data_IF_064640371336
#
_entry.id   IF_064640371336
#
_cell.length_a   1.000
_cell.length_b   1.000
_cell.length_c   1.000
_cell.angle_alpha   90.00
_cell.angle_beta   90.00
_cell.angle_gamma   90.00
#
_symmetry.space_group_name_H-M   'P 1'
#
loop_
_entity.id
_entity.type
_entity.pdbx_description
1 polymer ?
#
# COMPACT_ATOMS: atom_id res chain seq x y z
N UNK A 1 -29.19 -34.19 2.76
CA UNK A 1 -29.40 -33.41 3.52
C UNK A 1 -28.02 -32.78 3.03
N UNK A 2 -27.91 -31.37 2.44
CA UNK A 2 -27.40 -30.76 2.12
C UNK A 2 -26.67 -29.80 2.74
N UNK A 3 -24.98 -30.31 3.43
CA UNK A 3 -24.02 -29.74 4.16
C UNK A 3 -24.03 -28.01 4.14
N UNK A 4 -23.76 -27.94 3.02
CA UNK A 4 -23.81 -26.69 2.58
C UNK A 4 -24.93 -25.36 3.14
N UNK A 5 -26.19 -25.73 3.07
CA UNK A 5 -27.41 -25.08 3.13
C UNK A 5 -27.41 -24.66 4.77
N UNK A 6 -26.64 -25.56 5.33
CA UNK A 6 -26.61 -25.34 7.17
C UNK A 6 -25.36 -24.90 7.74
N UNK A 7 -24.62 -24.39 6.23
CA UNK A 7 -23.37 -23.44 6.95
C UNK A 7 -23.58 -22.30 6.76
N UNK A 8 -24.70 -21.63 5.83
CA UNK A 8 -25.64 -20.75 5.33
C UNK A 8 -25.92 -20.00 6.54
N UNK A 9 -26.91 -21.11 6.91
CA UNK A 9 -28.03 -20.81 8.36
C UNK A 9 -26.82 -20.39 9.47
N UNK A 10 -25.94 -21.25 9.76
CA UNK A 10 -25.09 -20.63 10.38
C UNK A 10 -24.45 -19.69 11.06
N UNK A 11 -23.91 -19.23 9.95
CA UNK A 11 -23.38 -18.01 9.65
C UNK A 11 -24.27 -16.76 9.73
N UNK A 12 -25.59 -16.94 8.91
CA UNK A 12 -26.45 -15.93 8.42
C UNK A 12 -26.70 -15.52 10.35
N UNK A 13 -27.03 -16.74 11.14
CA UNK A 13 -27.22 -16.46 12.77
C UNK A 13 -26.03 -15.99 13.44
N UNK A 14 -24.65 -15.97 13.21
CA UNK A 14 -23.89 -15.60 13.80
C UNK A 14 -23.73 -14.23 13.86
N UNK A 15 -23.59 -14.07 12.29
CA UNK A 15 -24.17 -12.29 11.90
C UNK A 15 -24.93 -11.45 12.39
N UNK A 16 -26.26 -11.86 12.88
CA UNK A 16 -27.23 -11.25 13.24
C UNK A 16 -27.45 -11.43 14.81
N UNK A 17 -26.83 -12.28 15.81
CA UNK A 17 -26.32 -12.07 16.80
C UNK A 17 -25.05 -11.38 17.11
N UNK A 18 -23.97 -11.05 16.36
CA UNK A 18 -22.88 -10.30 16.14
C UNK A 18 -23.61 -8.13 16.50
N UNK A 19 -24.49 -8.00 15.54
CA UNK A 19 -25.20 -7.58 15.35
C UNK A 19 -26.22 -7.02 16.70
N UNK A 20 -26.96 -7.72 17.04
CA UNK A 20 -27.99 -7.46 17.70
C UNK A 20 -27.17 -7.00 19.54
N UNK A 21 -25.49 -8.04 19.07
CA UNK A 21 -24.66 -8.00 20.60
C UNK A 21 -23.95 -5.92 20.66
N UNK A 22 -23.90 -5.72 19.33
CA UNK A 22 -23.45 -4.59 18.90
C UNK A 22 -23.98 -3.02 19.69
N UNK A 23 -25.36 -3.41 18.63
CA UNK A 23 -26.52 -2.79 19.36
C UNK A 23 -26.66 -2.79 20.99
N UNK A 24 -26.62 -3.99 21.55
CA UNK A 24 -26.76 -3.73 23.05
C UNK A 24 -25.53 -3.26 23.80
N UNK A 25 -24.48 -3.96 23.13
CA UNK A 25 -23.19 -3.16 23.96
C UNK A 25 -23.09 -1.32 23.80
N UNK A 26 -23.94 -0.94 22.49
CA UNK A 26 -23.67 0.50 22.82
C UNK A 26 -25.26 0.65 23.39
N UNK A 27 -25.59 0.96 25.04
CA UNK A 27 -26.69 1.74 24.90
C UNK A 27 -27.13 3.28 25.03
N UNK A 28 -27.34 3.64 24.15
CA UNK A 28 -27.77 5.16 23.92
C UNK A 28 -27.05 5.98 24.34
N UNK A 29 -26.14 5.91 23.90
CA UNK A 29 -25.38 7.58 23.41
C UNK A 29 -26.41 8.43 22.44
N UNK A 30 -27.33 8.91 23.22
CA UNK A 30 -28.94 9.30 22.98
C UNK A 30 -28.01 11.04 22.11
N UNK A 31 -28.03 11.36 21.10
CA UNK A 31 -28.03 12.23 20.00
C UNK A 31 -28.05 13.62 20.58
N UNK A 32 -26.60 13.72 21.30
CA UNK A 32 -25.96 15.05 20.52
C UNK A 32 -25.74 14.83 19.03
N UNK A 33 -26.33 15.72 18.37
CA UNK A 33 -25.50 16.18 16.69
C UNK A 33 -24.21 15.39 17.04
N UNK A 34 -23.38 14.63 16.55
CA UNK A 34 -21.96 14.56 16.82
C UNK A 34 -21.48 15.82 16.15
N UNK A 35 -20.99 16.41 17.09
CA UNK A 35 -20.60 17.86 16.76
C UNK A 35 -19.44 17.42 15.17
N UNK A 36 -20.45 18.23 14.55
CA UNK A 36 -19.13 17.29 12.64
C UNK A 36 -18.14 18.12 13.42
N UNK A 37 -17.35 17.01 13.17
CA UNK A 37 -15.83 16.76 13.30
C UNK A 37 -15.59 17.38 12.05
N UNK A 38 -15.27 18.32 11.88
CA UNK A 38 -15.30 18.85 10.29
C UNK A 38 -13.72 18.21 9.94
N UNK A 39 -13.95 17.12 9.06
CA UNK A 39 -12.92 16.43 8.52
C UNK A 39 -12.29 17.13 7.75
N UNK A 40 -11.26 17.22 8.40
CA UNK A 40 -9.69 17.94 7.80
C UNK A 40 -9.44 17.53 6.16
N UNK A 41 -9.89 17.92 5.16
CA UNK A 41 -10.17 18.11 3.85
C UNK A 41 -9.14 18.50 3.02
N UNK A 42 -7.75 17.86 2.56
CA UNK A 42 -6.68 18.38 2.02
C UNK A 42 -6.92 19.36 0.63
N UNK A 43 -6.48 20.69 0.70
CA UNK A 43 -6.60 21.24 0.01
C UNK A 43 -6.53 20.86 -1.58
N UNK A 44 -6.36 21.56 -2.69
CA UNK A 44 -6.02 21.00 -4.38
C UNK A 44 -4.77 20.91 -4.01
N UNK A 45 -4.10 22.48 -3.76
CA UNK A 45 -2.67 22.09 -3.70
C UNK A 45 -1.59 21.18 -2.87
N UNK A 46 -2.38 21.01 -1.46
CA UNK A 46 -2.03 19.79 -0.93
C UNK A 46 -1.73 18.40 -1.95
N UNK A 47 -2.97 17.93 -2.71
CA UNK A 47 -3.18 17.00 -3.47
C UNK A 47 -2.06 17.14 -4.77
N UNK A 48 -2.06 18.28 -5.41
CA UNK A 48 -1.15 18.09 -5.67
C UNK A 48 0.52 17.82 -5.71
N UNK A 49 0.82 18.78 -4.49
CA UNK A 49 1.74 18.36 -4.30
C UNK A 49 2.07 16.78 -3.37
N UNK A 50 1.27 16.13 -3.52
CA UNK A 50 0.76 14.41 -3.21
C UNK A 50 1.67 14.16 -4.27
N UNK A 51 0.99 13.89 -5.63
CA UNK A 51 1.25 13.50 -6.63
C UNK A 51 2.60 13.89 -7.48
N UNK A 52 3.18 15.18 -6.91
CA UNK A 52 4.52 15.54 -7.09
C UNK A 52 5.70 14.92 -6.22
N UNK A 53 5.45 14.56 -4.91
CA UNK A 53 6.29 13.84 -3.93
C UNK A 53 6.09 12.40 -4.23
N UNK A 54 5.21 11.79 -5.37
CA UNK A 54 5.40 10.17 -5.23
C UNK A 54 6.65 10.15 -6.42
N UNK A 55 7.35 10.74 -6.89
CA UNK A 55 8.27 10.57 -7.99
C UNK A 55 9.22 10.14 -7.39
N UNK A 56 9.40 10.70 -5.77
CA UNK A 56 10.95 10.92 -5.06
C UNK A 56 11.44 8.97 -5.00
N UNK A 57 10.37 8.23 -4.65
CA UNK A 57 10.69 6.69 -4.72
C UNK A 57 11.04 6.05 -6.09
N UNK A 58 10.18 6.26 -6.89
CA UNK A 58 10.76 5.75 -8.02
C UNK A 58 11.54 6.09 -8.81
N UNK A 59 12.14 7.61 -9.04
CA UNK A 59 13.46 7.81 -9.23
C UNK A 59 14.47 7.86 -8.60
N UNK A 60 14.70 7.35 -7.17
CA UNK A 60 15.42 7.01 -6.63
C UNK A 60 15.86 5.67 -6.95
N UNK A 61 14.75 5.07 -7.23
CA UNK A 61 14.89 3.29 -7.88
C UNK A 61 15.23 3.12 -9.09
N UNK A 62 15.27 4.46 -9.86
CA UNK A 62 15.88 4.63 -11.29
C UNK A 62 17.36 4.64 -11.33
N UNK A 63 17.52 5.96 -10.38
CA UNK A 63 19.00 6.24 -9.74
C UNK A 63 20.11 5.10 -9.83
N UNK A 64 19.51 4.40 -8.01
CA UNK A 64 20.14 3.15 -7.90
C UNK A 64 20.27 2.31 -9.24
N UNK A 65 19.60 2.19 -9.56
CA UNK A 65 19.68 1.08 -11.24
C UNK A 65 20.22 1.44 -12.25
N UNK A 66 20.58 2.76 -12.27
CA UNK A 66 21.96 3.20 -13.34
C UNK A 66 23.66 3.27 -12.73
N UNK A 67 23.24 3.52 -11.29
CA UNK A 67 24.63 3.19 -10.46
C UNK A 67 25.14 1.81 -10.70
N UNK A 68 23.73 0.75 -10.12
CA UNK A 68 24.20 -0.79 -10.43
C UNK A 68 25.03 -1.33 -11.94
N UNK A 69 24.03 -0.42 -13.00
CA UNK A 69 24.49 -0.59 -14.60
C UNK A 69 25.98 0.19 -14.62
N UNK A 70 26.11 1.11 -14.04
CA UNK A 70 27.73 1.76 -14.15
C UNK A 70 29.30 1.02 -13.71
N UNK A 71 28.30 -0.11 -12.56
CA UNK A 71 29.17 -0.96 -12.06
C UNK A 71 29.74 -1.81 -12.17
N UNK A 72 28.82 -3.14 -12.85
CA UNK A 72 28.45 -4.37 -13.21
C UNK A 72 28.18 -4.85 -14.83
N UNK A 73 28.42 -3.10 -15.37
CA UNK A 73 27.62 -3.48 -17.04
C UNK A 73 26.63 -3.98 -16.71
N UNK A 74 25.64 -4.25 -18.37
CA UNK A 74 24.59 -4.96 -18.43
C UNK A 74 24.40 -6.53 -18.31
N UNK A 75 25.56 -7.46 -18.16
CA UNK A 75 25.40 -8.69 -17.88
C UNK A 75 25.30 -9.09 -16.43
N UNK A 76 25.63 -7.92 -15.14
CA UNK A 76 25.48 -8.57 -14.44
C UNK A 76 24.56 -7.99 -13.50
N UNK A 77 23.38 -7.18 -14.51
CA UNK A 77 21.80 -6.91 -13.74
C UNK A 77 20.90 -7.59 -13.36
N UNK A 78 20.87 -7.66 -11.50
CA UNK A 78 20.10 -8.33 -11.09
C UNK A 78 18.63 -8.44 -11.99
N UNK A 79 17.84 -9.40 -12.15
CA UNK A 79 16.42 -9.31 -12.52
C UNK A 79 15.37 -8.91 -11.54
N UNK A 80 15.69 -8.92 -10.53
CA UNK A 80 14.92 -8.95 -8.98
C UNK A 80 15.28 -7.24 -9.22
N UNK A 81 15.79 -6.48 -9.04
CA UNK A 81 16.14 -4.97 -9.44
C UNK A 81 15.25 -4.55 -10.51
N UNK A 82 15.42 -5.17 -11.98
CA UNK A 82 14.35 -4.74 -12.75
C UNK A 82 13.10 -4.96 -12.40
N UNK A 83 12.91 -6.12 -12.04
CA UNK A 83 11.52 -6.17 -11.21
C UNK A 83 11.19 -4.99 -9.86
N UNK A 84 11.67 -4.92 -9.48
CA UNK A 84 11.27 -3.88 -8.29
C UNK A 84 11.31 -2.44 -8.90
N UNK A 85 11.75 -2.13 -9.93
CA UNK A 85 11.79 -0.76 -10.56
C UNK A 85 10.70 -0.68 -11.69
N UNK A 86 10.56 -2.22 -12.44
CA UNK A 86 9.16 -2.01 -12.83
C UNK A 86 7.79 -1.89 -12.00
N UNK A 87 7.82 -2.49 -10.41
CA UNK A 87 6.87 -2.51 -10.04
C UNK A 87 6.04 -0.43 -9.33
N UNK A 88 7.17 -0.05 -9.44
CA UNK A 88 6.99 1.28 -8.88
C UNK A 88 6.55 1.79 -9.93
N UNK A 89 7.06 1.90 -10.69
CA UNK A 89 6.90 2.47 -12.01
C UNK A 89 5.25 2.35 -12.42
N UNK A 90 4.67 0.62 -12.39
CA UNK A 90 3.46 0.52 -13.00
C UNK A 90 2.55 1.50 -11.91
N UNK A 91 2.99 1.35 -10.37
CA UNK A 91 2.00 1.86 -9.97
C UNK A 91 1.68 3.06 -10.16
N UNK A 92 2.89 4.35 -10.48
CA UNK A 92 3.04 5.76 -10.22
C UNK A 92 1.88 6.35 -11.01
N UNK A 93 1.45 5.98 -12.13
CA UNK A 93 0.71 6.66 -12.89
C UNK A 93 -0.54 6.56 -12.50
N UNK A 94 -1.19 5.93 -12.10
CA UNK A 94 -2.63 5.37 -10.91
C UNK A 94 -2.84 6.25 -9.81
N UNK A 95 -1.55 6.42 -9.37
CA UNK A 95 -1.77 7.21 -8.11
C UNK A 95 -1.62 8.76 -8.11
N UNK A 96 -0.62 9.22 -9.19
CA UNK A 96 -0.68 10.63 -9.97
C UNK A 96 -1.82 10.82 -10.17
N UNK A 97 -2.41 10.05 -11.15
CA UNK A 97 -3.63 10.53 -11.61
C UNK A 97 -5.31 10.65 -10.37
N UNK A 98 -5.05 9.89 -9.48
CA UNK A 98 -6.44 9.42 -8.44
C UNK A 98 -5.71 10.99 -7.57
N UNK A 99 -4.81 11.51 -7.67
CA UNK A 99 -3.97 12.65 -7.00
C UNK A 99 -4.60 14.18 -7.60
N UNK A 100 -3.99 14.26 -8.84
CA UNK A 100 -4.17 15.32 -9.91
C UNK A 100 -5.75 15.62 -9.84
N UNK A 101 -6.06 14.09 -10.39
CA UNK A 101 -8.23 14.40 -10.15
C UNK A 101 -8.43 14.79 -8.88
N UNK A 102 -8.52 14.49 -7.24
CA UNK A 102 -8.13 15.16 -6.39
C UNK A 102 -7.99 16.56 -6.10
N UNK A 103 -7.31 16.86 -6.63
CA UNK A 103 -6.75 18.58 -6.54
C UNK A 103 -7.71 19.40 -7.39
N UNK A 104 -8.08 18.73 -8.70
CA UNK A 104 -8.80 19.50 -9.86
C UNK A 104 -10.65 19.54 -9.43
N UNK A 105 -11.07 18.23 -8.87
CA UNK A 105 -12.16 18.09 -9.05
C UNK A 105 -12.66 18.49 -7.56
N UNK A 106 -11.83 18.67 -6.34
CA UNK A 106 -12.13 19.60 -5.34
C UNK A 106 -12.05 21.05 -5.19
N UNK A 107 -11.22 21.88 -6.57
CA UNK A 107 -11.39 23.24 -7.04
C UNK A 107 -13.02 23.46 -7.44
N UNK A 108 -13.68 22.29 -7.99
CA UNK A 108 -15.09 22.76 -9.08
C UNK A 108 -16.30 22.38 -7.58
N UNK A 109 -15.86 21.82 -6.20
CA UNK A 109 -16.75 21.86 -4.97
C UNK A 109 -17.78 21.17 -5.58
N UNK A 110 -17.92 20.04 -6.23
CA UNK A 110 -19.01 18.89 -6.19
C UNK A 110 -19.56 18.37 -5.17
N UNK A 111 -20.33 18.63 -4.78
CA UNK A 111 -20.95 17.66 -3.42
C UNK A 111 -21.13 16.27 -3.46
N UNK A 112 -20.99 16.01 -5.01
CA UNK A 112 -21.47 14.24 -5.58
C UNK A 112 -20.18 13.54 -5.59
N UNK A 113 -19.44 13.98 -5.55
CA UNK A 113 -17.77 13.46 -5.66
C UNK A 113 -17.21 12.94 -4.20
N UNK A 114 -17.34 11.71 -3.70
CA UNK A 114 -16.50 11.67 -2.42
C UNK A 114 -14.97 11.03 -3.29
N UNK A 115 -13.87 11.72 -2.18
CA UNK A 115 -12.24 11.75 -2.68
C UNK A 115 -11.97 10.31 -2.07
N UNK A 116 -12.76 9.02 -1.24
CA UNK A 116 -12.47 8.24 -0.46
C UNK A 116 -13.21 6.79 -1.20
N UNK A 117 -14.43 7.17 -1.90
CA UNK A 117 -15.14 5.85 -2.53
C UNK A 117 -15.28 6.74 -4.05
N UNK A 118 -13.95 6.78 -4.85
CA UNK A 118 -14.15 6.42 -6.56
C UNK A 118 -13.51 5.21 -7.29
N UNK A 119 -13.49 5.80 -8.46
CA UNK A 119 -13.39 4.65 -9.39
C UNK A 119 -10.85 4.94 -9.40
N UNK A 120 -10.92 6.07 -9.47
CA UNK A 120 -9.54 6.15 -9.62
C UNK A 120 -8.77 5.94 -8.14
N UNK A 121 -9.64 6.16 -7.14
CA UNK A 121 -8.75 5.82 -5.72
C UNK A 121 -8.77 3.77 -5.65
N UNK A 122 -9.37 3.42 -6.49
CA UNK A 122 -9.89 1.94 -6.74
C UNK A 122 -8.78 1.53 -7.32
N UNK A 123 -8.47 2.34 -8.65
CA UNK A 123 -7.23 1.89 -9.15
C UNK A 123 -6.19 1.69 -8.76
N UNK A 124 -5.60 3.01 -7.79
CA UNK A 124 -4.51 3.54 -7.21
C UNK A 124 -4.23 2.27 -6.16
N UNK A 125 -4.94 1.53 -5.36
CA UNK A 125 -4.98 0.59 -4.43
C UNK A 125 -4.99 -0.45 -5.11
N UNK A 126 -5.57 -0.98 -6.47
CA UNK A 126 -5.43 -2.34 -7.10
C UNK A 126 -3.84 -2.58 -7.37
N UNK A 127 -2.70 -1.07 -8.48
CA UNK A 127 -1.87 -0.88 -8.18
C UNK A 127 -0.99 -1.68 -7.45
N UNK A 128 -1.09 -0.60 -6.06
CA UNK A 128 -0.37 -1.12 -4.84
C UNK A 128 -0.44 -2.64 -4.51
N UNK A 129 -1.56 -3.08 -4.54
CA UNK A 129 -1.63 -4.84 -4.60
C UNK A 129 -0.86 -5.44 -5.67
N UNK A 130 -0.92 -5.05 -6.87
CA UNK A 130 -0.17 -5.44 -8.17
C UNK A 130 1.13 -5.29 -8.05
N UNK A 131 1.98 -4.25 -7.76
CA UNK A 131 3.07 -3.89 -7.72
C UNK A 131 3.42 -4.55 -6.21
N UNK A 132 2.98 -4.82 -5.27
CA UNK A 132 3.09 -5.02 -4.05
C UNK A 132 3.61 -6.82 -3.93
N UNK A 133 2.74 -7.51 -4.89
CA UNK A 133 2.85 -8.64 -5.78
C UNK A 133 4.60 -8.76 -6.01
N UNK A 134 4.91 -8.22 -7.15
CA UNK A 134 6.11 -7.60 -7.76
C UNK A 134 6.98 -7.90 -6.81
N UNK A 135 7.09 -6.69 -5.98
CA UNK A 135 7.90 -6.55 -4.80
C UNK A 135 8.34 -7.85 -3.89
N UNK A 136 7.42 -8.51 -3.34
CA UNK A 136 7.40 -9.75 -3.11
C UNK A 136 8.57 -10.86 -3.61
N UNK A 137 8.36 -10.84 -5.22
CA UNK A 137 9.30 -11.80 -5.98
C UNK A 137 10.78 -10.84 -5.86
N UNK A 138 10.86 -9.31 -6.17
CA UNK A 138 11.71 -8.88 -6.23
C UNK A 138 12.81 -9.12 -4.55
N UNK A 139 12.25 -9.37 -3.91
CA UNK A 139 12.63 -9.34 -2.52
C UNK A 139 13.11 -10.22 -1.70
N UNK A 140 12.65 -11.27 -2.85
CA UNK A 140 12.46 -13.14 -2.32
C UNK A 140 13.28 -13.91 -3.50
N UNK A 141 13.10 -13.55 -4.61
CA UNK A 141 13.63 -14.04 -5.45
C UNK A 141 12.98 -15.64 -5.67
N UNK A 142 11.89 -15.95 -5.29
CA UNK A 142 10.77 -17.27 -4.97
C UNK A 142 9.38 -17.11 -5.27
N UNK A 143 9.44 -17.87 -6.35
CA UNK A 143 8.06 -18.34 -7.37
C UNK A 143 6.65 -18.53 -5.66
N UNK A 144 7.32 -19.31 -5.46
CA UNK A 144 6.40 -19.90 -4.00
C UNK A 144 5.93 -18.58 -3.18
N UNK A 145 6.77 -17.54 -2.93
CA UNK A 145 6.39 -16.50 -1.94
C UNK A 145 5.42 -15.46 -2.93
N UNK A 146 5.64 -15.02 -3.89
CA UNK A 146 5.22 -14.35 -4.97
C UNK A 146 3.57 -15.19 -5.40
N UNK A 147 3.70 -16.28 -5.42
CA UNK A 147 2.23 -17.18 -5.36
C UNK A 147 1.43 -16.81 -4.50
N UNK A 148 2.16 -17.02 -3.44
CA UNK A 148 1.51 -16.63 -1.92
C UNK A 148 0.59 -15.13 -1.94
N UNK A 149 1.72 -14.09 -2.13
CA UNK A 149 1.76 -12.58 -2.41
C UNK A 149 0.26 -12.41 -3.16
N UNK A 150 0.71 -13.40 -4.67
CA UNK A 150 -0.13 -12.57 -5.64
C UNK A 150 -1.86 -12.97 -5.34
N UNK A 151 -2.01 -14.49 -5.12
CA UNK A 151 -3.20 -14.77 -4.27
C UNK A 151 -3.44 -13.92 -3.25
N UNK A 152 -3.18 -13.48 -2.06
CA UNK A 152 -3.56 -12.55 -0.80
C UNK A 152 -3.96 -10.89 -2.30
N UNK A 153 -2.98 -10.36 -2.41
CA UNK A 153 -3.56 -9.03 -3.14
C UNK A 153 -4.45 -9.15 -4.16
N UNK A 154 -4.70 -10.57 -4.83
CA UNK A 154 -5.79 -10.64 -5.88
C UNK A 154 -7.14 -10.68 -5.02
N UNK A 155 -7.28 -11.33 -3.79
CA UNK A 155 -8.52 -11.68 -2.95
C UNK A 155 -8.73 -10.16 -2.14
N UNK A 156 -7.55 -9.49 -2.08
CA UNK A 156 -7.56 -7.94 -1.82
C UNK A 156 -8.45 -7.35 -2.85
N UNK A 157 -7.91 -7.37 -4.13
CA UNK A 157 -8.40 -6.49 -5.03
C UNK A 157 -9.97 -7.02 -5.37
N UNK A 158 -10.22 -8.05 -5.39
CA UNK A 158 -11.83 -8.61 -5.50
C UNK A 158 -12.55 -8.09 -4.34
N UNK A 159 -12.33 -7.63 -3.45
CA UNK A 159 -12.24 -6.99 -2.21
C UNK A 159 -12.66 -5.72 -2.33
N UNK A 160 -11.73 -5.27 -3.28
CA UNK A 160 -11.98 -3.24 -3.18
C UNK A 160 -13.08 -3.46 -3.84
N UNK A 161 -13.11 -3.97 -5.03
CA UNK A 161 -13.84 -3.84 -6.06
C UNK A 161 -15.64 -4.15 -5.73
N UNK A 162 -15.40 -5.33 -5.23
CA UNK A 162 -16.96 -6.06 -4.64
C UNK A 162 -17.83 -4.66 -3.93
N UNK A 163 -19.34 -4.89 -3.98
CA UNK A 163 -19.81 -3.77 -3.44
C UNK A 163 -19.94 -3.94 -1.28
N UNK A 164 -19.12 -3.40 -1.32
CA UNK A 164 -19.12 -3.20 0.65
C UNK A 164 -19.86 -2.34 1.03
N UNK A 165 -20.81 -3.01 1.85
CA UNK A 165 -21.70 -2.57 2.61
C UNK A 165 -21.59 -1.44 3.22
N UNK A 166 -21.40 -1.56 4.66
CA UNK A 166 -21.08 -0.16 5.52
C UNK A 166 -19.70 0.31 5.41
N UNK A 167 -19.98 1.56 5.11
CA UNK A 167 -18.59 2.61 4.40
C UNK A 167 -17.42 2.15 5.23
N UNK A 168 -18.12 2.18 6.82
CA UNK A 168 -16.38 2.52 8.14
C UNK A 168 -15.65 1.24 8.11
N UNK A 169 -16.75 -0.37 7.81
CA UNK A 169 -15.92 -1.22 7.69
C UNK A 169 -15.30 -1.45 6.09
N UNK A 170 -16.14 -1.26 5.44
CA UNK A 170 -15.04 -1.15 3.99
C UNK A 170 -13.78 -0.59 4.24
N UNK A 171 -13.99 0.73 4.28
CA UNK A 171 -12.47 1.57 4.91
C UNK A 171 -11.58 1.21 5.49
N UNK A 172 -11.92 0.56 6.29
CA UNK A 172 -11.10 -0.41 7.36
C UNK A 172 -10.58 -1.84 7.05
N UNK A 173 -10.77 -2.54 6.28
CA UNK A 173 -10.62 -3.43 5.57
C UNK A 173 -9.83 -3.53 4.12
N UNK A 174 -10.27 -2.34 3.80
CA UNK A 174 -8.92 -1.85 2.75
C UNK A 174 -7.74 -1.10 2.99
N UNK A 175 -7.85 -0.34 4.45
CA UNK A 175 -6.48 -0.05 5.04
C UNK A 175 -6.00 -0.93 5.52
N UNK A 176 -6.46 -2.03 6.21
CA UNK A 176 -5.76 -3.59 6.66
C UNK A 176 -4.94 -4.44 5.66
N UNK A 177 -5.52 -4.33 4.62
CA UNK A 177 -5.06 -5.03 3.43
C UNK A 177 -4.30 -4.73 2.66
N UNK A 178 -4.11 -3.01 3.12
CA UNK A 178 -2.82 -2.49 2.08
C UNK A 178 -1.73 -2.06 2.93
N UNK A 179 -1.70 -2.30 4.77
CA UNK A 179 -0.91 -2.71 5.24
C UNK A 179 -0.49 -3.59 5.34
N UNK A 180 -0.88 -4.97 5.15
CA UNK A 180 -0.54 -6.27 4.77
C UNK A 180 0.28 -6.48 3.97
N UNK A 181 -0.44 -5.94 2.89
CA UNK A 181 0.14 -5.94 1.72
C UNK A 181 1.91 -5.45 1.66
N UNK A 182 2.46 -4.21 2.29
CA UNK A 182 3.32 -3.37 2.51
C UNK A 182 4.32 -3.96 3.85
N UNK A 183 4.09 -4.52 4.33
CA UNK A 183 4.39 -4.94 5.59
C UNK A 183 4.60 -6.73 5.05
N UNK A 184 4.07 -7.37 4.96
CA UNK A 184 4.27 -8.52 3.91
C UNK A 184 5.51 -9.02 3.16
N UNK A 185 5.84 -8.17 2.19
CA UNK A 185 6.42 -8.16 0.95
C UNK A 185 7.87 -7.59 1.60
N UNK A 186 8.07 -7.76 3.11
CA UNK A 186 9.33 -7.31 3.69
C UNK A 186 9.40 -9.08 4.51
N UNK A 187 8.69 -9.89 4.31
CA UNK A 187 9.07 -10.87 5.24
C UNK A 187 9.97 -11.82 4.74
N UNK A 188 10.16 -12.22 3.62
CA UNK A 188 11.63 -12.73 2.88
C UNK A 188 12.79 -12.06 3.77
N UNK A 189 12.84 -10.93 3.84
CA UNK A 189 14.06 -10.59 3.80
C UNK A 189 14.96 -11.10 5.27
N UNK A 190 14.48 -11.36 6.07
CA UNK A 190 14.47 -12.19 7.58
C UNK A 190 15.11 -13.46 7.20
N UNK A 191 14.50 -14.31 6.48
CA UNK A 191 15.01 -15.88 6.44
C UNK A 191 16.17 -15.92 5.23
N UNK A 192 16.44 -14.70 4.69
CA UNK A 192 17.29 -14.40 3.61
C UNK A 192 18.79 -14.04 4.34
N UNK A 193 18.54 -13.86 5.61
CA UNK A 193 19.64 -12.74 6.36
C UNK A 193 19.53 -11.40 6.25
N UNK A 194 18.99 -10.73 5.49
CA UNK A 194 19.35 -9.32 5.16
C UNK A 194 18.18 -8.55 5.92
N UNK A 195 18.68 -9.02 7.74
CA UNK A 195 18.64 -8.08 8.42
C UNK A 195 18.45 -6.51 8.45
N UNK A 196 19.05 -6.11 8.33
CA UNK A 196 19.94 -4.61 8.44
C UNK A 196 18.76 -4.08 7.32
N UNK A 197 18.42 -4.29 5.73
CA UNK A 197 17.47 -3.69 5.32
C UNK A 197 16.13 -4.25 5.49
N UNK A 198 16.07 -5.25 6.52
CA UNK A 198 14.66 -5.61 6.79
C UNK A 198 14.32 -4.60 8.08
N UNK A 199 14.83 -4.52 8.92
CA UNK A 199 14.62 -3.04 10.07
C UNK A 199 14.79 -2.00 9.54
N UNK A 200 15.55 -1.41 8.19
CA UNK A 200 15.95 -0.21 8.14
C UNK A 200 14.46 0.41 6.90
N UNK A 201 14.06 -0.81 6.32
CA UNK A 201 13.04 -0.21 4.97
C UNK A 201 11.68 -0.90 6.60
N UNK A 202 11.55 -1.59 7.26
CA UNK A 202 9.93 -1.45 8.35
C UNK A 202 10.38 0.11 9.20
N UNK A 203 11.40 0.30 9.92
CA UNK A 203 11.41 1.54 10.58
C UNK A 203 11.23 3.08 9.78
N UNK A 204 11.53 3.10 8.45
CA UNK A 204 11.39 4.12 6.94
C UNK A 204 9.33 4.27 7.03
N UNK A 205 9.33 2.46 6.72
CA UNK A 205 8.22 2.60 6.67
C UNK A 205 6.87 3.21 7.47
N UNK A 206 7.47 2.42 9.02
CA UNK A 206 6.68 2.82 10.40
C UNK A 206 6.63 4.84 10.52
N UNK A 207 8.00 5.20 10.33
CA UNK A 207 7.94 6.51 10.17
C UNK A 207 6.99 7.54 9.59
N UNK A 208 6.99 6.52 8.14
CA UNK A 208 6.16 7.22 7.35
C UNK A 208 4.80 7.26 7.39
N UNK A 209 4.33 5.93 7.83
CA UNK A 209 2.92 5.81 7.97
C UNK A 209 2.51 6.35 9.15
N UNK A 210 3.47 7.16 10.30
CA UNK A 210 3.04 7.60 11.84
C UNK A 210 2.18 9.11 10.81
N UNK A 211 3.28 9.56 9.94
CA UNK A 211 3.15 11.15 9.30
C UNK A 211 1.84 10.96 8.66
N UNK A 212 1.18 9.64 7.86
CA UNK A 212 -0.24 9.39 7.40
C UNK A 212 -1.29 9.73 8.20
N UNK A 213 -1.04 9.12 9.63
CA UNK A 213 -1.80 8.28 10.56
C UNK A 213 -2.26 10.10 11.35
N UNK A 214 -0.83 10.55 11.43
CA UNK A 214 -1.25 12.14 12.15
C UNK A 214 -1.53 13.13 11.15
N UNK A 215 -2.09 13.00 10.22
CA UNK A 215 -2.06 13.99 8.73
C UNK A 215 -2.84 14.79 9.18
N UNK A 216 -4.13 14.69 9.87
CA UNK A 216 -4.97 15.45 10.29
C UNK A 216 -4.52 16.66 11.57
N UNK A 217 -3.37 16.03 12.31
CA UNK A 217 -2.57 17.25 13.21
C UNK A 217 -1.81 17.92 12.70
N UNK A 218 -1.09 17.55 11.21
CA UNK A 218 -0.68 18.22 10.51
C UNK A 218 -1.11 19.48 8.97
N UNK A 219 -2.08 19.36 9.75
CA UNK A 219 -3.06 20.28 8.26
C UNK A 219 -3.46 19.74 6.64
N UNK A 220 -3.42 18.34 6.73
CA UNK A 220 -2.78 17.43 5.19
C UNK A 220 -1.87 17.46 4.96
N UNK A 221 -0.83 18.27 5.34
CA UNK A 221 0.92 17.78 5.19
C UNK A 221 1.32 16.33 5.32
N UNK A 222 0.90 15.99 6.00
CA UNK A 222 1.46 14.24 6.51
C UNK A 222 1.46 13.29 5.55
N UNK A 223 0.39 13.41 4.54
CA UNK A 223 0.42 12.44 3.55
C UNK A 223 1.79 12.95 2.55
N UNK A 224 1.67 14.39 1.67
CA UNK A 224 2.80 14.60 1.19
C UNK A 224 3.97 14.49 2.23
N UNK A 225 4.78 14.52 3.21
CA UNK A 225 6.06 13.74 4.00
C UNK A 225 5.78 12.51 3.71
N UNK A 226 4.62 11.83 3.98
CA UNK A 226 4.15 10.19 4.05
C UNK A 226 5.31 9.83 2.81
N UNK A 227 4.99 10.50 1.44
CA UNK A 227 5.76 10.13 0.16
C UNK A 227 7.40 10.46 0.05
N UNK A 228 7.27 11.29 0.60
CA UNK A 228 8.90 11.91 0.38
C UNK A 228 9.77 10.98 1.62
N UNK A 229 9.24 10.20 2.63
CA UNK A 229 9.85 9.45 3.94
C UNK A 229 9.98 8.21 3.28
N UNK A 230 8.72 7.59 1.58
CA UNK A 230 8.96 6.15 1.00
C UNK A 230 10.33 6.29 0.35
N UNK A 231 11.26 7.51 0.11
CA UNK A 231 12.74 7.48 -0.53
C UNK A 231 13.54 6.88 0.29
N UNK A 232 14.00 6.51 1.88
CA UNK A 232 14.81 6.12 2.38
C UNK A 232 14.12 4.60 2.41
N UNK A 233 13.34 4.35 2.41
CA UNK A 233 12.32 2.80 2.04
C UNK A 233 12.87 2.32 1.09
N UNK A 234 12.88 3.23 -0.16
CA UNK A 234 12.75 2.39 -1.26
C UNK A 234 14.50 2.37 -1.45
N UNK A 235 15.32 2.83 -0.80
CA UNK A 235 16.83 2.33 -0.77
C UNK A 235 17.46 1.38 -0.35
N UNK A 236 16.28 0.92 0.79
CA UNK A 236 16.66 -0.68 1.62
C UNK A 236 15.99 -1.31 0.59
N UNK A 237 15.08 -1.46 -0.05
CA UNK A 237 14.44 -2.31 -0.99
C UNK A 237 15.46 -2.46 -2.41
N UNK A 238 16.24 -1.34 -2.64
CA UNK A 238 16.77 -1.72 -3.96
C UNK A 238 17.74 -2.25 -3.79
N UNK A 239 18.58 -1.98 -2.59
CA UNK A 239 20.13 -3.12 -1.83
C UNK A 239 19.45 -4.70 -1.43
N UNK A 240 18.49 -4.38 -1.31
CA UNK A 240 18.19 -5.87 -1.11
C UNK A 240 17.43 -7.09 -2.06
N UNK A 241 16.72 -6.21 -3.09
CA UNK A 241 16.27 -6.71 -4.16
C UNK A 241 18.13 -6.73 -5.35
N UNK A 242 18.94 -6.04 -4.84
CA UNK A 242 20.09 -6.29 -6.00
C UNK A 242 20.79 -7.26 -5.62
N UNK A 243 20.77 -7.78 -3.99
CA UNK A 243 21.14 -9.10 -3.50
C UNK A 243 20.88 -10.25 -3.23
N UNK A 244 19.27 -10.40 -3.94
CA UNK A 244 18.34 -11.04 -4.13
C UNK A 244 18.47 -12.45 -5.05
N UNK A 245 19.23 -11.81 -6.54
CA UNK A 245 20.07 -12.95 -7.55
C UNK A 245 21.35 -13.45 -7.15
N UNK A 246 22.09 -12.43 -6.68
CA UNK A 246 23.41 -12.95 -6.38
C UNK A 246 23.56 -14.39 -5.54
N UNK A 247 22.94 -14.86 -4.61
CA UNK A 247 22.23 -15.56 -3.87
C UNK A 247 23.25 -17.54 -4.40
N UNK A 248 23.72 -17.22 -5.50
CA UNK A 248 24.46 -18.07 -6.03
C UNK A 248 26.20 -18.00 -6.36
N UNK A 249 26.84 -16.96 -5.85
CA UNK A 249 27.75 -17.41 -5.40
C UNK A 249 29.31 -16.28 -6.22
N UNK A 250 29.12 -15.75 -7.21
CA UNK A 250 30.04 -15.13 -8.20
C UNK A 250 29.79 -13.57 -8.65
N UNK A 251 29.28 -12.67 -7.84
CA UNK A 251 29.11 -10.92 -8.30
C UNK A 251 29.28 -10.08 -7.06
N UNK A 252 30.41 -9.96 -6.86
CA UNK A 252 30.85 -8.88 -5.69
C UNK A 252 30.53 -7.50 -6.43
N UNK A 253 29.61 -6.97 -6.44
CA UNK A 253 28.63 -5.70 -6.72
C UNK A 253 29.01 -4.80 -5.72
N UNK A 254 28.91 -5.16 -4.92
CA UNK A 254 28.81 -3.88 -3.29
C UNK A 254 29.75 -4.26 -2.21
N UNK A 255 31.08 -3.90 -1.81
CA UNK A 255 31.47 -2.84 -1.12
C UNK A 255 31.71 -1.91 -1.24
#
# INVERSE_FOLDING_TARGET
MDITSELDEAEYEVENLIVELEDFIEPEVKHAPPAKLKKLEMTPTQEALNAATMFGAPCYALWYYQEALGKGGQACMPFTLVLLLAAVWLHLPWSVTYHLVCAFRRAKRSALWDPVDNTYRRLDQTWIHISGSLVAYSLSASLVYFGAAAIFNGISVMYLWSKQGRPTRARRRRLTNVVICAVGQLAPLIPRGDVSNAVGAFTSFLVAAGLFVINSKLDGWGHCLFHVLLVPYMAFLCRSAAAADTGSGECDIAS
#
